data_IF_228854927145
#
_entry.id   IF_228854927145
#
_cell.length_a   1.000
_cell.length_b   1.000
_cell.length_c   1.000
_cell.angle_alpha   90.00
_cell.angle_beta   90.00
_cell.angle_gamma   90.00
#
_symmetry.space_group_name_H-M   'P 1'
#
loop_
_entity.id
_entity.type
_entity.pdbx_description
1 polymer ?
#
# COMPACT_ATOMS: atom_id res chain seq x y z
N UNK A 1 3.02 7.88 14.37
CA UNK A 1 2.58 7.08 12.79
C UNK A 1 3.29 6.47 12.60
N UNK A 2 2.59 5.46 12.46
CA UNK A 2 2.91 3.39 12.20
C UNK A 2 1.77 3.42 11.20
N UNK A 3 1.81 2.49 10.05
CA UNK A 3 1.18 1.75 9.46
C UNK A 3 0.72 0.15 10.05
N UNK A 4 -0.25 -0.07 10.83
CA UNK A 4 -0.87 -1.00 11.74
C UNK A 4 -1.29 -2.51 10.89
N UNK A 5 -2.38 -1.74 9.70
CA UNK A 5 -2.76 -3.11 9.07
C UNK A 5 -2.40 -2.32 7.37
N UNK A 6 -2.31 -3.14 6.00
CA UNK A 6 -2.31 -3.27 4.74
C UNK A 6 -2.97 -4.46 4.98
N UNK A 7 -4.60 -4.03 4.06
CA UNK A 7 -5.18 -4.72 3.01
C UNK A 7 -4.51 -4.25 1.65
N UNK A 8 -4.89 -5.83 1.23
CA UNK A 8 -4.52 -5.29 -0.73
C UNK A 8 -5.53 -6.36 -1.69
N UNK A 9 -6.07 -6.07 -2.53
CA UNK A 9 -6.53 -6.13 -3.51
C UNK A 9 -5.46 -6.92 -4.87
N UNK A 10 -4.99 -8.26 -5.08
CA UNK A 10 -4.33 -8.51 -6.14
C UNK A 10 -5.28 -8.24 -7.21
N UNK A 11 -4.49 -7.82 -8.42
CA UNK A 11 -5.59 -7.54 -9.70
C UNK A 11 -4.57 -8.30 -10.59
N UNK A 12 -4.36 -9.58 -11.69
CA UNK A 12 -4.21 -10.67 -12.14
C UNK A 12 -4.37 -10.40 -13.72
N UNK A 13 -4.33 -8.83 -14.32
CA UNK A 13 -4.53 -8.67 -15.87
C UNK A 13 -3.39 -8.19 -16.41
N UNK A 14 -3.01 -8.65 -17.15
CA UNK A 14 -1.65 -8.26 -18.00
C UNK A 14 -1.69 -7.21 -18.99
N UNK A 15 -2.96 -6.71 -19.19
CA UNK A 15 -3.21 -6.10 -20.10
C UNK A 15 -3.20 -4.20 -19.64
N UNK A 16 -3.30 -4.24 -18.43
CA UNK A 16 -3.58 -3.32 -17.42
C UNK A 16 -2.39 -2.53 -16.67
N UNK A 17 -2.42 -1.40 -16.93
CA UNK A 17 -1.15 -0.97 -15.61
C UNK A 17 -1.15 -1.32 -14.56
N UNK A 18 -2.16 -1.70 -14.13
CA UNK A 18 -3.06 -1.79 -12.54
C UNK A 18 -2.62 -2.98 -12.24
N UNK A 19 -1.55 -3.28 -11.11
CA UNK A 19 -1.28 -4.30 -10.42
C UNK A 19 -2.06 -5.15 -9.40
N UNK A 20 -2.83 -3.58 -9.06
CA UNK A 20 -3.06 -3.79 -7.34
C UNK A 20 -3.87 -2.97 -6.62
N UNK A 21 -4.79 -3.10 -5.45
CA UNK A 21 -4.89 -1.55 -4.79
C UNK A 21 -4.89 -2.13 -3.44
N UNK A 22 -4.36 -1.50 -2.63
CA UNK A 22 -4.08 -1.68 -1.54
C UNK A 22 -4.54 -0.49 -0.40
N UNK A 23 -5.24 -0.60 1.02
CA UNK A 23 -5.31 0.22 1.87
C UNK A 23 -4.79 -0.06 3.40
N UNK A 24 -4.34 1.57 3.72
CA UNK A 24 -3.63 1.18 5.09
C UNK A 24 -4.22 1.91 5.80
N UNK A 25 -3.94 1.30 7.10
CA UNK A 25 -4.14 1.85 8.38
C UNK A 25 -3.23 2.41 9.03
N UNK A 26 -3.62 3.46 9.02
CA UNK A 26 -2.44 4.20 10.47
C UNK A 26 -2.85 4.62 12.04
N UNK A 27 -1.78 3.96 13.03
CA UNK A 27 -2.06 4.35 14.15
C UNK A 27 -3.51 3.34 15.06
N UNK A 28 -3.93 2.40 14.05
CA UNK A 28 -5.40 2.05 14.28
C UNK A 28 -6.31 2.94 14.56
N UNK A 29 -5.95 4.25 13.70
CA UNK A 29 -6.95 5.42 14.00
C UNK A 29 -7.40 5.35 12.70
N UNK A 30 -7.01 5.51 11.65
CA UNK A 30 -7.25 5.99 10.14
C UNK A 30 -7.06 5.05 9.52
N UNK A 31 -8.17 4.81 8.40
CA UNK A 31 -7.27 4.14 7.06
C UNK A 31 -7.68 5.04 5.67
N UNK A 32 -6.53 4.59 4.95
CA UNK A 32 -6.65 5.30 3.70
C UNK A 32 -6.20 4.52 2.54
N UNK A 33 -7.82 4.69 1.80
CA UNK A 33 -8.16 3.28 0.58
C UNK A 33 -7.45 4.00 -0.54
N UNK A 34 -7.97 3.23 -1.48
CA UNK A 34 -7.59 3.22 -2.90
C UNK A 34 -5.70 4.10 -3.08
N UNK A 35 -4.84 3.32 -2.72
CA UNK A 35 -3.57 3.71 -2.93
C UNK A 35 -3.70 2.16 -4.23
N UNK A 36 -3.24 2.80 -5.55
CA UNK A 36 -3.17 1.76 -6.46
C UNK A 36 -1.84 1.47 -6.52
N UNK A 37 -1.25 0.06 -6.84
CA UNK A 37 -0.39 -0.52 -7.40
C UNK A 37 -0.04 -0.54 -8.92
N UNK A 38 0.96 0.47 -9.65
CA UNK A 38 1.22 0.50 -10.55
C UNK A 38 2.31 0.21 -11.21
N UNK A 39 2.23 -0.41 -12.65
CA UNK A 39 3.56 -0.48 -13.39
C UNK A 39 4.09 -0.32 -14.62
N UNK A 40 4.85 0.88 -15.10
CA UNK A 40 4.65 1.29 -16.27
C UNK A 40 6.70 1.30 -16.56
N UNK A 41 6.68 0.48 -17.89
CA UNK A 41 8.34 0.81 -18.31
C UNK A 41 9.34 -0.19 -17.22
N UNK A 42 8.76 -1.37 -17.18
CA UNK A 42 8.83 -2.15 -16.05
C UNK A 42 9.45 -2.24 -14.36
N UNK A 43 9.26 -0.78 -14.31
CA UNK A 43 9.13 -0.08 -12.87
C UNK A 43 7.81 -0.03 -12.06
N UNK A 44 7.91 -0.22 -11.06
CA UNK A 44 6.42 -0.25 -10.00
C UNK A 44 6.38 0.76 -9.22
N UNK A 45 5.62 1.30 -9.17
CA UNK A 45 4.94 2.75 -8.34
C UNK A 45 3.89 3.26 -7.51
N UNK A 46 3.64 3.56 -5.98
CA UNK A 46 2.34 3.69 -6.09
C UNK A 46 1.84 5.01 -6.18
N UNK A 47 0.40 5.03 -7.06
CA UNK A 47 0.04 6.36 -7.36
C UNK A 47 -1.11 6.24 -5.88
N UNK A 48 -1.17 7.20 -5.51
CA UNK A 48 -1.94 7.78 -4.05
C UNK A 48 -3.23 7.98 -3.96
N UNK A 49 -4.07 8.48 -3.65
CA UNK A 49 -5.76 7.72 -3.49
C UNK A 49 -5.81 9.37 -4.55
N UNK A 50 -6.60 9.60 -5.57
CA UNK A 50 -7.15 11.05 -6.00
C UNK A 50 -8.59 11.40 -6.42
N UNK A 51 -8.82 12.82 -6.64
CA UNK A 51 -9.96 13.12 -6.74
C UNK A 51 -9.85 13.84 -8.11
N UNK A 52 -11.06 13.79 -9.13
CA UNK A 52 -10.79 14.61 -10.39
C UNK A 52 -11.71 15.76 -9.67
N UNK A 53 -11.03 16.80 -10.39
CA UNK A 53 -11.21 18.45 -9.82
C UNK A 53 -12.31 19.30 -11.19
N UNK A 54 -12.89 19.58 -10.91
CA UNK A 54 -13.75 20.68 -12.44
C UNK A 54 -13.19 21.09 -13.49
N UNK A 55 -11.68 21.42 -13.32
CA UNK A 55 -11.25 21.10 -14.58
C UNK A 55 -10.67 19.82 -15.62
N UNK A 56 -11.28 18.39 -14.72
CA UNK A 56 -10.73 17.58 -15.31
C UNK A 56 -8.69 16.35 -14.56
N UNK A 57 -8.38 17.85 -13.90
CA UNK A 57 -7.06 17.36 -13.16
C UNK A 57 -7.27 16.67 -12.72
N UNK A 58 -6.69 15.84 -11.80
CA UNK A 58 -6.49 14.40 -10.62
C UNK A 58 -5.46 15.46 -9.48
N UNK A 59 -5.77 15.20 -8.56
CA UNK A 59 -5.61 15.63 -7.10
C UNK A 59 -5.61 14.63 -6.09
N UNK A 60 -3.85 14.26 -5.40
CA UNK A 60 -4.40 13.28 -4.42
C UNK A 60 -5.04 14.09 -3.36
N UNK A 61 -5.70 13.14 -2.69
CA UNK A 61 -6.34 13.26 -1.75
C UNK A 61 -5.76 13.39 -0.20
N UNK A 62 -4.87 11.95 -0.59
CA UNK A 62 -3.86 12.02 0.92
C UNK A 62 -2.31 11.73 -0.02
N UNK A 63 -1.15 12.12 0.26
CA UNK A 63 0.02 11.71 -0.10
C UNK A 63 1.18 12.07 0.43
N UNK A 64 2.41 11.19 0.46
CA UNK A 64 2.88 11.80 1.35
C UNK A 64 3.96 12.76 0.81
N UNK A 65 4.68 13.98 2.28
CA UNK A 65 5.14 15.03 1.98
C UNK A 65 6.96 15.17 1.27
N UNK A 66 7.22 14.33 2.21
CA UNK A 66 8.61 13.95 2.03
C UNK A 66 8.96 12.61 1.28
N UNK A 67 10.08 12.22 0.60
CA UNK A 67 10.50 11.46 0.30
C UNK A 67 11.09 9.74 1.10
N UNK A 68 11.12 10.54 2.32
CA UNK A 68 11.70 9.44 3.26
C UNK A 68 9.92 8.17 3.72
N UNK A 69 8.88 9.28 3.95
CA UNK A 69 7.80 8.77 4.19
C UNK A 69 7.06 7.75 2.63
N UNK A 70 7.48 8.56 1.69
CA UNK A 70 7.16 7.63 0.29
C UNK A 70 7.65 6.56 0.76
N UNK A 71 9.15 6.78 0.16
CA UNK A 71 10.22 5.01 0.28
C UNK A 71 9.31 4.65 2.01
N UNK A 72 9.11 4.50 2.52
CA UNK A 72 8.21 3.77 3.79
C UNK A 72 7.71 3.12 3.16
N UNK A 73 6.58 3.56 2.72
CA UNK A 73 5.23 3.44 2.27
C UNK A 73 5.07 2.55 0.73
N UNK A 74 6.23 2.45 -0.14
CA UNK A 74 6.97 2.28 -1.03
C UNK A 74 7.26 0.21 -0.80
N UNK A 75 8.32 0.65 0.47
CA UNK A 75 8.60 -0.59 0.65
C UNK A 75 7.99 -1.66 1.69
N UNK A 76 6.97 -1.21 2.72
CA UNK A 76 6.16 -1.86 3.26
C UNK A 76 4.54 -2.55 2.00
N UNK A 77 4.50 -1.79 1.41
CA UNK A 77 3.45 -1.73 0.75
C UNK A 77 3.91 -3.23 -0.71
N UNK A 78 4.79 -2.58 -1.37
CA UNK A 78 5.39 -3.78 -2.39
C UNK A 78 5.78 -4.84 -1.75
N UNK A 79 6.47 -4.86 -0.29
CA UNK A 79 6.79 -6.31 0.16
C UNK A 79 5.22 -7.20 0.58
N UNK A 80 4.58 -6.58 0.78
CA UNK A 80 2.56 -7.40 0.98
C UNK A 80 2.08 -7.30 -0.39
N UNK A 81 2.71 -6.65 -1.41
CA UNK A 81 2.41 -7.16 -2.91
C UNK A 81 2.47 -8.17 -3.44
N UNK A 82 4.38 -8.41 -2.89
CA UNK A 82 4.39 -9.63 -3.45
C UNK A 82 4.80 -10.77 -2.46
N UNK A 83 4.24 -10.58 -1.27
CA UNK A 83 3.83 -11.95 -0.54
C UNK A 83 2.19 -12.05 -0.83
N UNK A 84 1.51 -11.64 -0.94
CA UNK A 84 0.32 -12.09 -1.44
C UNK A 84 0.30 -12.36 -2.90
N UNK A 85 0.94 -12.17 -3.85
CA UNK A 85 1.51 -12.79 -5.07
C UNK A 85 1.89 -14.32 -5.02
N UNK A 86 2.69 -14.74 -4.24
CA UNK A 86 3.95 -15.68 -4.26
C UNK A 86 2.66 -16.81 -3.19
N UNK A 87 1.71 -16.59 -2.46
CA UNK A 87 0.57 -16.75 -1.74
C UNK A 87 -0.86 -17.04 -2.93
N UNK A 88 -0.44 -16.34 -4.22
CA UNK A 88 -1.90 -16.99 -4.91
C UNK A 88 -2.47 -16.37 -4.13
N UNK A 89 -3.37 -15.27 -3.26
CA UNK A 89 -4.04 -14.67 -3.18
C UNK A 89 -4.93 -13.48 -3.72
N UNK A 90 -6.30 -13.25 -3.82
CA UNK A 90 -6.84 -12.59 -4.55
C UNK A 90 -6.78 -11.29 -3.78
N UNK A 91 -6.85 -11.38 -2.41
CA UNK A 91 -7.26 -10.44 -1.28
C UNK A 91 -6.38 -11.15 0.05
N UNK A 92 -5.57 -9.60 0.24
CA UNK A 92 -4.46 -10.37 2.10
C UNK A 92 -4.75 -9.40 2.55
N UNK A 93 -4.63 -9.44 4.11
CA UNK A 93 -4.66 -8.32 4.88
C UNK A 93 -3.38 -8.91 5.51
N UNK A 94 -2.68 -7.83 5.93
CA UNK A 94 -1.17 -8.15 6.60
C UNK A 94 -1.74 -6.84 8.25
N UNK A 95 -1.08 -7.54 9.37
CA UNK A 95 -1.01 -6.52 10.25
C UNK A 95 0.10 -6.58 10.55
N UNK A 96 1.02 -5.18 11.45
CA UNK A 96 2.00 -4.55 11.97
C UNK A 96 1.79 -5.71 13.18
N UNK A 97 2.96 -6.25 13.77
CA UNK A 97 3.11 -7.25 15.41
C UNK A 97 4.37 -6.54 15.98
N UNK A 98 5.20 -5.85 15.67
CA UNK A 98 6.12 -5.51 16.21
C UNK A 98 5.39 -4.13 17.03
N UNK A 99 5.25 -4.05 18.19
CA UNK A 99 4.71 -3.29 19.42
C UNK A 99 5.89 -1.94 19.86
N UNK A 100 7.26 -2.50 19.77
CA UNK A 100 8.37 -1.67 19.61
C UNK A 100 8.77 -0.42 19.03
N UNK A 101 7.86 -0.75 17.54
CA UNK A 101 8.17 0.51 16.02
C UNK A 101 7.09 1.54 16.92
N UNK A 102 7.77 2.75 16.89
CA UNK A 102 7.34 3.93 17.13
C UNK A 102 6.79 4.71 16.20
N UNK A 103 7.76 4.80 14.49
CA UNK A 103 7.30 5.37 13.47
C UNK A 103 7.64 4.83 11.89
N UNK A 104 6.50 5.21 11.26
CA UNK A 104 6.63 4.89 10.11
C UNK A 104 7.97 4.36 9.21
N UNK A 105 9.00 5.45 9.44
CA UNK A 105 10.49 5.19 8.78
C UNK A 105 11.17 4.08 9.36
N UNK A 106 10.95 3.64 10.47
CA UNK A 106 11.51 2.84 11.43
C UNK A 106 10.64 1.46 11.14
N UNK A 107 9.96 1.14 10.29
CA UNK A 107 8.95 -0.11 9.98
C UNK A 107 9.57 -0.70 9.31
N UNK A 108 9.64 -2.08 8.99
CA UNK A 108 10.31 -3.02 8.23
C UNK A 108 9.28 -4.10 7.71
N UNK A 109 9.49 -4.66 6.52
CA UNK A 109 8.84 -5.78 5.64
C UNK A 109 8.36 -6.94 6.61
N UNK A 110 9.57 -6.98 7.69
CA UNK A 110 9.35 -7.93 8.59
C UNK A 110 8.71 -8.46 9.75
N UNK A 111 7.93 -6.78 10.03
CA UNK A 111 7.27 -6.46 10.72
C UNK A 111 5.75 -6.63 10.76
N UNK A 112 5.67 -7.08 9.05
CA UNK A 112 3.95 -7.63 8.46
C UNK A 112 3.99 -8.81 8.18
N UNK A 113 2.49 -9.81 9.12
CA UNK A 113 2.16 -10.88 8.95
C UNK A 113 0.97 -11.04 8.60
N UNK A 114 0.64 -11.79 7.65
CA UNK A 114 -0.59 -12.52 7.02
C UNK A 114 -1.90 -12.67 8.06
N UNK A 115 -2.57 -12.38 8.47
CA UNK A 115 -3.56 -12.13 9.32
C UNK A 115 -4.61 -12.51 9.06
N UNK A 116 -4.95 -12.41 7.80
CA UNK A 116 -6.57 -13.37 6.84
C UNK A 116 -5.94 -12.80 5.24
N UNK A 117 -6.63 -14.24 5.31
CA UNK A 117 -6.91 -14.58 3.52
C UNK A 117 -8.45 -14.95 3.24
N UNK A 118 -8.60 -13.82 2.59
CA UNK A 118 -10.40 -13.34 1.51
C UNK A 118 -10.04 -13.72 0.18
#
# INVERSE_FOLDING_TARGET
>A
MIITSVQMKIIENPTTKMLGVASIVLDDMIVIHDIKILQSEGSKFLAMPSKVLKNGDFKDVAHPINKEARCALEKIIFSCFEEGKKKMCSRVEMSNMNNTVQSLLDQMPEDFFISDFI
#
